data_IF_445056624181
#
_entry.id   IF_445056624181
#
_cell.length_a   1.000
_cell.length_b   1.000
_cell.length_c   1.000
_cell.angle_alpha   90.00
_cell.angle_beta   90.00
_cell.angle_gamma   90.00
#
_symmetry.space_group_name_H-M   'P 1'
#
loop_
_entity.id
_entity.type
_entity.pdbx_description
1 polymer ?
#
# COMPACT_ATOMS: atom_id res chain seq x y z
N UNK A 1 19.66 -18.35 -3.80
CA UNK A 1 18.62 -18.41 -4.66
C UNK A 1 16.96 -18.43 -4.14
N UNK A 2 16.94 -19.69 -3.62
CA UNK A 2 15.29 -19.66 -2.74
C UNK A 2 14.56 -18.47 -2.33
N UNK A 3 15.72 -17.80 -1.26
CA UNK A 3 14.93 -16.65 -0.73
C UNK A 3 15.17 -15.38 -2.07
N UNK A 4 15.48 -15.47 -2.63
CA UNK A 4 15.03 -14.18 -4.10
C UNK A 4 14.02 -14.74 -4.46
N UNK A 5 14.07 -16.14 -4.82
CA UNK A 5 12.48 -16.28 -5.23
C UNK A 5 11.49 -16.42 -5.15
N UNK A 6 10.98 -16.63 -3.11
CA UNK A 6 10.14 -16.04 -2.34
C UNK A 6 9.71 -14.71 -2.10
N UNK A 7 11.03 -13.80 -2.57
CA UNK A 7 10.65 -12.54 -2.48
C UNK A 7 10.20 -11.55 -3.28
N UNK A 8 10.92 -12.12 -4.60
CA UNK A 8 9.87 -12.12 -5.63
C UNK A 8 8.58 -12.40 -6.29
N UNK A 9 7.84 -13.50 -5.78
CA UNK A 9 6.92 -14.06 -5.75
C UNK A 9 5.47 -13.15 -4.35
N UNK A 10 6.75 -12.74 -3.23
CA UNK A 10 5.84 -12.26 -2.40
C UNK A 10 5.53 -10.18 -2.91
N UNK A 11 6.52 -9.70 -3.39
CA UNK A 11 6.58 -8.44 -4.50
C UNK A 11 4.98 -8.85 -5.47
N UNK A 12 4.92 -9.81 -6.16
CA UNK A 12 4.11 -9.95 -7.29
C UNK A 12 2.68 -9.95 -6.81
N UNK A 13 2.43 -10.74 -5.42
CA UNK A 13 1.47 -11.03 -4.79
C UNK A 13 0.99 -9.43 -4.18
N UNK A 14 2.08 -9.05 -3.47
CA UNK A 14 1.69 -7.44 -2.81
C UNK A 14 1.25 -6.53 -4.02
N UNK A 15 1.89 -6.79 -5.84
CA UNK A 15 1.53 -5.94 -6.56
C UNK A 15 0.00 -5.91 -6.84
N UNK A 16 -0.86 -7.41 -7.31
CA UNK A 16 -1.67 -8.08 -7.41
C UNK A 16 -2.68 -7.36 -6.16
N UNK A 17 -2.54 -7.62 -4.75
CA UNK A 17 -3.36 -7.18 -3.49
C UNK A 17 -3.54 -6.00 -3.92
N UNK A 18 -2.28 -4.84 -4.37
CA UNK A 18 -3.09 -3.37 -4.40
C UNK A 18 -3.81 -2.97 -5.13
N UNK A 19 -3.80 -4.12 -6.39
CA UNK A 19 -4.93 -3.85 -7.33
C UNK A 19 -6.49 -4.24 -6.85
N UNK A 20 -6.57 -5.48 -6.47
CA UNK A 20 -7.40 -5.72 -6.21
C UNK A 20 -8.11 -5.37 -5.12
N UNK A 21 -7.55 -4.40 -3.67
CA UNK A 21 -7.83 -3.59 -2.49
C UNK A 21 -8.45 -2.68 -3.29
N UNK A 22 -7.93 -1.84 -3.76
CA UNK A 22 -8.07 -0.46 -4.58
C UNK A 22 -9.21 -0.83 -5.54
N UNK A 23 -9.53 -1.68 -6.06
CA UNK A 23 -10.84 -1.94 -6.81
C UNK A 23 -12.21 -2.06 -5.23
N UNK A 24 -11.96 -2.73 -4.66
CA UNK A 24 -12.80 -3.13 -3.46
C UNK A 24 -13.34 -1.96 -2.85
N UNK A 25 -12.20 -1.01 -2.51
CA UNK A 25 -12.22 0.67 -1.71
C UNK A 25 -13.43 0.98 -3.11
N UNK A 26 -13.07 0.85 -4.13
CA UNK A 26 -13.62 2.17 -5.15
C UNK A 26 -15.15 1.63 -5.22
N UNK A 27 -15.13 0.52 -5.38
CA UNK A 27 -16.62 -0.50 -5.05
C UNK A 27 -17.21 0.06 -4.32
N UNK A 28 -16.67 -0.22 -3.12
CA UNK A 28 -17.55 -0.12 -1.37
C UNK A 28 -17.87 0.85 -1.01
N UNK A 29 -16.66 2.02 -0.97
CA UNK A 29 -16.66 3.37 -0.35
C UNK A 29 -18.02 4.04 -1.02
N UNK A 30 -18.26 4.51 -2.47
CA UNK A 30 -19.42 5.17 -3.63
C UNK A 30 -20.84 4.64 -3.10
N UNK A 31 -21.02 3.11 -2.72
CA UNK A 31 -22.26 2.16 -2.31
C UNK A 31 -22.56 2.52 -1.31
N UNK A 32 -21.27 2.51 0.06
CA UNK A 32 -21.78 2.38 1.91
C UNK A 32 -22.08 3.56 2.05
N UNK A 33 -20.95 4.97 1.80
CA UNK A 33 -20.93 6.54 2.07
C UNK A 33 -21.85 7.12 1.62
N UNK A 34 -23.07 7.21 1.65
CA UNK A 34 -23.92 7.75 1.10
C UNK A 34 -23.76 9.03 0.66
N UNK A 35 -23.58 9.83 -0.76
CA UNK A 35 -23.37 10.93 -1.07
C UNK A 35 -22.81 11.88 -0.14
N UNK A 36 -22.62 11.87 0.61
CA UNK A 36 -22.04 13.23 1.63
C UNK A 36 -21.20 14.39 1.64
N UNK A 37 -20.26 14.18 0.26
CA UNK A 37 -19.35 14.83 0.12
C UNK A 37 -18.58 14.81 -1.63
N UNK A 38 -18.63 15.51 -2.78
CA UNK A 38 -17.64 15.11 -3.36
C UNK A 38 -16.21 14.88 -3.69
N UNK A 39 -16.12 15.42 -2.49
CA UNK A 39 -14.47 15.83 -1.86
C UNK A 39 -13.95 14.36 -1.65
N UNK A 40 -14.88 13.41 -0.81
CA UNK A 40 -14.37 12.01 0.03
C UNK A 40 -14.39 11.22 -1.34
N UNK A 41 -14.97 11.19 -2.28
CA UNK A 41 -14.70 10.47 -3.71
C UNK A 41 -13.33 10.92 -4.11
N UNK A 42 -13.12 11.89 -4.18
CA UNK A 42 -12.39 12.63 -5.12
C UNK A 42 -11.08 12.03 -3.97
N UNK A 43 -10.34 12.35 -2.87
CA UNK A 43 -9.59 11.46 -2.34
C UNK A 43 -9.16 9.93 -2.58
N UNK A 44 -10.39 9.11 -2.77
CA UNK A 44 -10.18 8.30 -2.14
C UNK A 44 -9.24 7.61 -4.03
N UNK A 45 -10.37 8.48 -5.10
CA UNK A 45 -9.95 7.91 -6.12
C UNK A 45 -8.13 8.08 -6.39
N UNK A 46 -8.16 9.56 -6.03
CA UNK A 46 -6.63 10.04 -5.98
C UNK A 46 -5.41 8.48 -5.04
N UNK A 47 -5.67 8.17 -4.30
CA UNK A 47 -4.96 7.64 -3.30
C UNK A 47 -4.99 5.68 -3.98
N UNK A 48 -6.32 4.94 -4.71
CA UNK A 48 -6.49 4.05 -5.55
C UNK A 48 -5.34 4.48 -7.02
N UNK A 49 -5.66 5.50 -7.23
CA UNK A 49 -4.76 5.43 -8.39
C UNK A 49 -3.40 5.31 -8.46
N UNK A 50 -2.44 6.35 -7.17
CA UNK A 50 -1.15 6.61 -6.43
C UNK A 50 -0.78 4.48 -5.98
N UNK A 51 -1.76 3.91 -5.90
CA UNK A 51 -1.25 2.69 -5.50
C UNK A 51 -1.19 1.74 -6.31
N UNK A 52 -2.34 1.75 -7.85
CA UNK A 52 -2.08 0.95 -8.80
C UNK A 52 -0.84 1.53 -9.51
N UNK A 53 -0.36 2.68 -9.94
CA UNK A 53 0.72 3.14 -10.27
C UNK A 53 1.97 2.26 -9.45
N UNK A 54 1.92 2.68 -8.22
CA UNK A 54 2.90 1.81 -7.20
C UNK A 54 2.90 0.82 -7.38
N UNK A 55 1.88 -0.12 -7.54
CA UNK A 55 1.69 -1.52 -7.61
C UNK A 55 2.74 -1.90 -9.37
N UNK A 56 2.08 -1.29 -10.21
CA UNK A 56 3.04 -1.24 -11.41
C UNK A 56 4.53 -1.44 -11.36
N UNK A 57 4.88 0.12 -10.47
CA UNK A 57 6.29 0.25 -10.31
C UNK A 57 7.43 -0.80 -9.31
N UNK A 58 6.24 -1.50 -9.00
CA UNK A 58 6.84 -2.47 -7.43
C UNK A 58 6.50 -3.72 -8.66
N UNK A 59 6.06 -4.36 -9.35
CA UNK A 59 5.95 -5.06 -10.38
C UNK A 59 7.11 -4.91 -11.37
N UNK A 60 7.22 -3.76 -12.01
CA UNK A 60 8.25 -3.42 -13.16
C UNK A 60 9.69 -3.87 -12.20
N UNK A 61 9.49 -3.51 -11.26
CA UNK A 61 11.38 -3.17 -10.15
C UNK A 61 11.20 -4.66 -9.91
N UNK A 62 10.44 -5.65 -9.87
CA UNK A 62 10.46 -6.75 -9.17
C UNK A 62 10.84 -7.63 -10.38
N UNK A 63 10.39 -7.74 -11.93
CA UNK A 63 11.02 -8.20 -13.01
C UNK A 63 12.34 -7.79 -13.31
N UNK A 64 12.39 -6.25 -13.02
CA UNK A 64 14.05 -5.99 -13.56
C UNK A 64 15.06 -5.86 -12.39
N UNK A 65 15.15 -6.30 -11.33
CA UNK A 65 15.38 -5.85 -10.54
C UNK A 65 15.93 -5.09 -9.71
N UNK A 66 15.56 -3.60 -9.87
CA UNK A 66 15.62 -2.58 -9.92
C UNK A 66 14.90 -2.01 -8.61
N UNK A 67 15.74 -1.84 -7.24
CA UNK A 67 15.29 -1.88 -5.83
C UNK A 67 14.97 -0.21 -5.89
N UNK A 68 15.53 0.65 -7.11
CA UNK A 68 14.60 1.88 -6.83
C UNK A 68 13.36 2.17 -7.00
N UNK A 69 12.91 1.39 -8.08
CA UNK A 69 11.28 1.16 -8.44
C UNK A 69 10.62 1.03 -7.03
N UNK A 70 11.01 0.80 -6.39
CA UNK A 70 10.33 0.04 -4.86
C UNK A 70 9.89 1.70 -3.79
N UNK A 71 10.80 2.46 -4.29
CA UNK A 71 10.31 3.85 -3.34
C UNK A 71 9.07 4.17 -3.54
N UNK A 72 8.51 4.65 -5.20
CA UNK A 72 7.04 4.90 -5.56
C UNK A 72 5.93 4.06 -4.78
N UNK A 73 5.92 3.08 -5.24
CA UNK A 73 5.15 2.19 -4.36
C UNK A 73 5.46 2.45 -2.53
N UNK A 74 6.49 2.16 -1.79
CA UNK A 74 6.61 2.41 -0.43
C UNK A 74 6.15 3.68 -0.29
N UNK A 75 6.45 4.97 -0.98
CA UNK A 75 5.77 6.34 -0.49
C UNK A 75 4.02 6.42 -0.80
N UNK A 76 3.78 5.78 -1.45
CA UNK A 76 1.89 6.11 -2.19
C UNK A 76 1.55 4.76 -0.64
N UNK A 77 2.41 3.75 -0.37
CA UNK A 77 1.78 2.64 0.68
C UNK A 77 1.73 3.70 1.91
N UNK A 78 2.62 4.07 2.38
CA UNK A 78 1.92 5.28 3.10
C UNK A 78 0.97 6.30 2.87
N UNK A 79 1.02 6.63 2.21
CA UNK A 79 -0.01 8.04 2.29
C UNK A 79 -1.47 7.38 1.95
N UNK A 80 -1.47 5.59 1.58
CA UNK A 80 -3.06 4.50 1.34
C UNK A 80 -2.68 4.43 3.11
N UNK A 81 -2.35 3.85 3.82
CA UNK A 81 -2.24 4.03 5.28
C UNK A 81 -2.38 4.74 6.28
N UNK A 82 -1.88 6.18 5.47
CA UNK A 82 -2.52 7.65 6.44
C UNK A 82 -3.66 7.77 6.06
N UNK A 83 -4.39 7.44 4.74
CA UNK A 83 -5.06 7.75 4.25
C UNK A 83 -6.62 7.06 4.86
N UNK A 84 -6.30 5.68 5.10
CA UNK A 84 -7.02 4.60 5.90
C UNK A 84 -7.19 5.07 6.99
N UNK A 85 -6.63 5.46 8.50
CA UNK A 85 -6.18 5.73 9.43
C UNK A 85 -6.89 7.49 9.59
N UNK A 86 -6.69 7.65 9.05
CA UNK A 86 -7.18 9.04 9.11
C UNK A 86 -8.97 8.97 8.58
N UNK A 87 -9.43 8.51 8.00
CA UNK A 87 -10.80 8.18 7.48
C UNK A 87 -11.34 7.19 8.65
N UNK A 88 -10.66 6.10 9.16
CA UNK A 88 -11.42 5.37 10.59
C UNK A 88 -10.73 6.85 11.40
N UNK A 89 -10.28 7.47 11.98
CA UNK A 89 -10.62 8.26 12.64
C UNK A 89 -12.15 9.21 12.97
N UNK A 90 -12.36 9.72 11.57
CA UNK A 90 -13.38 10.49 10.98
C UNK A 90 -14.79 9.88 11.00
N UNK A 91 -14.58 8.86 10.60
CA UNK A 91 -15.80 7.74 10.72
C UNK A 91 -16.45 7.49 12.11
N UNK A 92 -14.96 7.38 13.07
CA UNK A 92 -15.45 7.11 14.56
C UNK A 92 -16.02 7.92 15.02
N UNK A 93 -15.80 9.55 14.43
CA UNK A 93 -16.61 10.61 15.06
C UNK A 93 -18.04 11.12 14.70
N UNK A 94 -18.19 10.54 13.02
CA UNK A 94 -19.57 10.90 12.73
C UNK A 94 -20.21 9.67 12.10
N UNK A 95 -20.52 7.96 12.47
CA UNK A 95 -21.07 7.32 12.06
C UNK A 95 -21.76 6.55 13.16
N UNK A 96 -22.90 6.99 13.80
CA UNK A 96 -23.53 6.54 14.95
C UNK A 96 -24.05 5.16 15.14
N UNK A 97 -24.15 4.30 13.66
CA UNK A 97 -24.50 3.12 13.87
C UNK A 97 -23.55 2.00 13.00
N UNK A 98 -22.91 2.70 11.98
CA UNK A 98 -21.90 1.81 11.05
C UNK A 98 -20.80 2.02 11.44
N UNK A 99 -20.17 2.08 12.29
CA UNK A 99 -18.52 2.29 12.83
C UNK A 99 -18.08 1.02 13.16
N UNK A 100 -19.47 -0.25 14.08
CA UNK A 100 -18.41 -1.43 13.94
C UNK A 100 -18.27 -2.21 13.38
N UNK A 101 -18.46 -2.04 12.00
CA UNK A 101 -18.00 -2.42 10.67
C UNK A 101 -16.66 -2.07 9.84
N UNK A 102 -16.82 -0.44 9.75
CA UNK A 102 -16.20 -0.18 8.95
C UNK A 102 -15.07 -0.09 9.39
N UNK A 103 -15.26 0.65 11.02
CA UNK A 103 -13.66 0.93 11.84
C UNK A 103 -12.94 0.03 11.33
N UNK A 104 -12.97 -1.35 12.33
CA UNK A 104 -11.63 -2.09 12.38
C UNK A 104 -11.39 -2.78 10.92
N UNK A 105 -12.54 -2.87 10.03
CA UNK A 105 -12.09 -3.38 8.96
C UNK A 105 -11.09 -2.40 8.14
N UNK A 106 -10.72 -0.97 8.19
CA UNK A 106 -10.00 -0.25 7.94
C UNK A 106 -8.97 -0.16 8.05
N UNK A 107 -8.76 -0.31 9.53
CA UNK A 107 -7.49 -0.44 10.26
C UNK A 107 -6.80 -1.99 10.50
N UNK A 108 -7.28 -3.14 10.26
CA UNK A 108 -6.97 -4.41 9.62
C UNK A 108 -6.09 -4.30 8.51
N UNK A 109 -6.65 -3.58 7.69
CA UNK A 109 -6.17 -3.69 5.90
C UNK A 109 -5.22 -2.22 6.56
N UNK A 110 -5.35 -1.48 7.05
CA UNK A 110 -3.94 -0.45 7.16
C UNK A 110 -3.00 -1.26 7.73
N UNK A 111 -2.99 -2.28 9.28
CA UNK A 111 -1.82 -3.35 9.77
C UNK A 111 -1.70 -3.90 8.92
N UNK A 112 -2.38 -4.63 8.24
CA UNK A 112 -2.06 -5.48 6.95
C UNK A 112 -0.90 -4.73 6.15
N UNK A 113 -1.16 -4.00 5.59
CA UNK A 113 -0.11 -3.22 4.48
C UNK A 113 0.81 -2.14 5.15
N UNK A 114 0.99 -2.06 6.71
CA UNK A 114 1.89 -2.11 7.38
C UNK A 114 3.02 -2.87 7.14
N UNK A 115 3.14 -4.16 7.31
CA UNK A 115 3.40 -5.29 7.49
C UNK A 115 4.15 -5.59 6.26
N UNK A 116 3.82 -5.29 5.05
CA UNK A 116 4.39 -5.22 3.47
C UNK A 116 5.19 -3.94 3.68
N UNK A 117 4.63 -2.75 3.54
CA UNK A 117 6.06 -1.65 3.60
C UNK A 117 7.12 -1.99 4.11
N UNK A 118 7.01 -2.52 5.90
CA UNK A 118 8.26 -2.73 6.32
C UNK A 118 9.03 -3.99 6.02
N UNK A 119 8.33 -5.41 5.23
CA UNK A 119 9.07 -6.26 4.10
C UNK A 119 9.92 -5.61 3.44
N UNK A 120 9.40 -4.79 2.39
CA UNK A 120 9.77 -4.16 1.30
C UNK A 120 10.87 -2.83 1.82
N UNK A 121 10.91 -2.75 2.23
CA UNK A 121 11.04 -1.40 3.09
C UNK A 121 12.54 -1.96 3.73
N UNK A 122 12.50 -3.06 4.54
CA UNK A 122 13.85 -4.30 4.82
C UNK A 122 14.79 -4.71 3.88
N UNK A 123 13.88 -5.44 2.68
CA UNK A 123 14.53 -5.68 1.21
C UNK A 123 15.32 -4.67 0.43
N UNK A 124 14.89 -3.23 0.61
CA UNK A 124 15.76 -1.84 0.27
C UNK A 124 16.74 -2.13 0.88
N UNK A 125 16.38 -1.79 2.35
CA UNK A 125 17.71 -1.25 3.10
C UNK A 125 19.18 -2.36 3.19
N UNK A 126 18.37 -3.86 2.95
CA UNK A 126 19.51 -4.83 2.43
C UNK A 126 20.24 -4.85 1.50
N UNK A 127 19.39 -4.36 0.22
CA UNK A 127 20.03 -3.85 -0.91
C UNK A 127 21.41 -2.53 -0.87
N UNK A 128 20.57 -1.65 -0.32
CA UNK A 128 21.30 -0.52 -0.07
C UNK A 128 22.53 -0.93 0.88
N UNK A 129 22.89 -1.45 1.71
CA UNK A 129 23.73 -1.84 2.89
C UNK A 129 24.57 -2.78 1.99
N UNK A 130 24.36 -3.65 1.30
CA UNK A 130 24.84 -4.64 0.47
C UNK A 130 26.16 -4.03 -0.36
N UNK A 131 25.19 -2.77 -1.28
CA UNK A 131 26.10 -1.77 -2.03
C UNK A 131 27.23 -0.99 -1.22
N UNK A 132 27.41 -0.99 -0.05
CA UNK A 132 28.21 0.31 0.58
C UNK A 132 29.49 -0.90 0.97
N UNK A 133 29.49 -2.27 1.79
CA UNK A 133 29.91 -3.08 1.57
C UNK A 133 30.97 -3.55 0.97
N UNK A 134 30.41 -3.86 -0.59
CA UNK A 134 31.35 -3.68 -1.93
C UNK A 134 32.45 -2.37 -2.37
N UNK A 135 31.45 -1.56 -2.08
CA UNK A 135 32.67 -0.49 -2.30
C UNK A 135 34.07 0.14 -1.11
N UNK A 136 33.99 -0.63 0.25
CA UNK A 136 34.76 -0.40 0.80
C UNK A 136 35.77 -1.52 0.80
N UNK A 137 35.50 -2.49 -0.18
CA UNK A 137 36.96 -3.29 -0.49
C UNK A 137 37.76 -3.17 -1.84
N UNK A 138 37.58 -2.45 -2.65
CA UNK A 138 38.08 -1.85 -3.52
C UNK A 138 39.01 -0.94 -3.15
#
# INVERSE_FOLDING_TARGET
MLRSMKAKHVRMVIAGLSLIVSIIILGTIPTWVESQKCWEICVWNHVCLLQILGGVFLFVGSLKNNYWLFLPWLVSSCIFIYTLLYKSVLYWYHLEGRILMVVPLLQTIAGFWCYFVDDVFQDFLLWHGQGHHINLSN
#
